data_IF_711256700910
#
_entry.id   IF_711256700910
#
_cell.length_a   1.000
_cell.length_b   1.000
_cell.length_c   1.000
_cell.angle_alpha   90.00
_cell.angle_beta   90.00
_cell.angle_gamma   90.00
#
_symmetry.space_group_name_H-M   'P 1'
#
loop_
_entity.id
_entity.type
_entity.pdbx_description
1 polymer ?
#
# COMPACT_ATOMS: atom_id res chain seq x y z
N UNK A 1 26.81 6.22 8.76
CA UNK A 1 25.53 6.27 9.67
C UNK A 1 24.50 6.69 8.85
N UNK A 2 23.47 5.96 8.66
CA UNK A 2 22.24 6.46 7.96
C UNK A 2 21.32 6.51 9.63
N UNK A 3 20.78 7.74 10.19
CA UNK A 3 19.95 8.29 11.07
C UNK A 3 18.78 8.52 10.63
N UNK A 4 17.96 7.21 10.98
CA UNK A 4 16.25 6.37 11.30
C UNK A 4 15.87 7.40 11.40
N UNK A 5 15.36 8.73 11.23
CA UNK A 5 14.11 9.88 11.49
C UNK A 5 12.75 8.77 11.75
N UNK A 6 13.03 8.10 12.67
CA UNK A 6 11.61 7.62 12.95
C UNK A 6 10.56 8.46 13.97
N UNK A 7 9.37 9.25 13.23
CA UNK A 7 8.70 10.44 13.88
C UNK A 7 8.81 10.04 15.35
N UNK A 8 9.07 11.02 16.46
CA UNK A 8 8.53 10.58 17.66
C UNK A 8 7.10 10.93 18.16
N UNK A 9 6.39 9.36 18.40
CA UNK A 9 5.23 9.58 19.72
C UNK A 9 4.29 10.66 18.73
N UNK A 10 3.01 10.00 18.05
CA UNK A 10 1.77 10.48 17.99
C UNK A 10 1.16 10.29 19.08
N UNK A 11 1.17 10.87 20.13
CA UNK A 11 0.27 10.97 21.16
C UNK A 11 -1.27 11.22 20.55
N UNK A 12 -1.84 10.59 20.36
CA UNK A 12 -3.36 10.86 19.62
C UNK A 12 -3.90 11.58 21.08
N UNK A 13 -4.08 12.83 21.25
CA UNK A 13 -4.81 13.97 22.20
C UNK A 13 -6.05 13.43 21.96
N UNK A 14 -7.25 12.38 22.81
CA UNK A 14 -8.25 13.02 22.57
C UNK A 14 -8.77 14.47 23.64
N UNK A 15 -9.80 14.86 22.96
CA UNK A 15 -10.11 16.09 23.75
C UNK A 15 -11.30 15.60 24.70
N UNK A 16 -11.22 15.68 25.80
CA UNK A 16 -11.87 15.01 27.11
C UNK A 16 -13.27 14.90 27.05
N UNK A 17 -13.84 14.15 26.66
CA UNK A 17 -15.18 13.59 27.05
C UNK A 17 -15.90 12.87 27.96
N UNK A 18 -16.32 13.47 29.50
CA UNK A 18 -16.18 12.70 30.24
C UNK A 18 -17.36 11.28 30.61
N UNK A 19 -16.58 10.39 31.09
CA UNK A 19 -16.82 9.17 31.59
C UNK A 19 -18.52 8.63 30.59
N UNK A 20 -18.56 8.01 29.52
CA UNK A 20 -18.98 6.73 29.25
C UNK A 20 -18.54 5.38 29.17
N UNK A 21 -18.42 4.56 30.19
CA UNK A 21 -18.05 3.17 30.04
C UNK A 21 -19.45 2.15 28.53
N UNK A 22 -18.77 2.25 27.96
CA UNK A 22 -19.10 0.71 26.97
C UNK A 22 -18.02 0.12 26.22
N UNK A 23 -17.67 -0.85 26.34
CA UNK A 23 -17.10 -2.28 25.52
C UNK A 23 -17.88 -2.38 25.05
N UNK A 24 -17.81 -2.19 23.24
CA UNK A 24 -18.16 -3.16 22.35
C UNK A 24 -17.57 -4.35 22.61
N UNK A 25 -18.09 -5.70 22.84
CA UNK A 25 -18.14 -7.06 22.83
C UNK A 25 -17.82 -7.00 20.97
N UNK A 26 -16.64 -7.88 20.44
CA UNK A 26 -16.67 -8.17 19.10
C UNK A 26 -16.97 -9.60 19.11
N UNK A 27 -18.49 -9.45 19.23
CA UNK A 27 -19.28 -10.69 18.47
C UNK A 27 -18.85 -11.67 17.39
N UNK A 28 -17.97 -12.79 17.33
CA UNK A 28 -17.67 -13.24 16.36
C UNK A 28 -19.13 -14.04 15.67
N UNK A 29 -19.52 -14.12 14.36
CA UNK A 29 -20.36 -15.33 13.86
C UNK A 29 -21.27 -14.80 12.72
N UNK A 30 -21.24 -15.93 12.59
CA UNK A 30 -21.10 -17.19 11.23
C UNK A 30 -21.03 -17.22 10.19
N UNK A 31 -20.24 -17.94 9.82
CA UNK A 31 -19.61 -18.39 8.07
C UNK A 31 -21.08 -18.39 7.37
N UNK A 32 -21.48 -17.51 6.46
CA UNK A 32 -22.24 -17.77 6.05
C UNK A 32 -21.73 -17.90 4.33
N UNK A 33 -21.95 -18.47 3.40
CA UNK A 33 -21.65 -18.77 2.11
C UNK A 33 -21.90 -17.65 1.35
N UNK A 34 -21.33 -16.53 1.14
CA UNK A 34 -21.23 -15.27 0.28
C UNK A 34 -20.09 -14.44 0.14
N UNK A 35 -19.71 -13.67 -0.95
CA UNK A 35 -18.62 -13.43 -1.16
C UNK A 35 -17.20 -13.00 0.02
N UNK A 36 -16.25 -13.29 0.14
CA UNK A 36 -15.32 -13.24 1.26
C UNK A 36 -15.02 -11.77 2.06
N UNK A 37 -15.36 -11.82 3.09
CA UNK A 37 -15.23 -10.66 4.11
C UNK A 37 -14.35 -9.55 3.83
N UNK A 38 -13.09 -10.43 2.93
CA UNK A 38 -12.04 -9.41 2.40
C UNK A 38 -12.47 -8.19 1.16
N UNK A 39 -13.44 -9.18 0.77
CA UNK A 39 -14.02 -8.72 -0.95
C UNK A 39 -15.05 -7.57 -0.33
N UNK A 40 -15.92 -7.66 0.17
CA UNK A 40 -16.85 -6.37 0.67
C UNK A 40 -15.92 -5.85 1.19
N UNK A 41 -15.15 -5.73 2.46
CA UNK A 41 -13.84 -4.58 2.69
C UNK A 41 -13.23 -4.30 1.90
N UNK A 42 -12.85 -4.54 0.53
CA UNK A 42 -12.08 -3.52 -0.67
C UNK A 42 -13.15 -3.22 -1.38
N UNK A 43 -14.74 -3.29 -1.36
CA UNK A 43 -15.48 -2.89 -2.38
C UNK A 43 -16.01 -1.43 -1.45
N UNK A 44 -16.56 -1.61 0.14
CA UNK A 44 -16.57 -0.87 0.82
C UNK A 44 -15.46 0.58 0.51
N UNK A 45 -14.10 0.25 1.00
CA UNK A 45 -12.92 0.69 0.66
C UNK A 45 -12.95 1.60 -1.16
N UNK A 46 -13.17 1.14 -1.97
CA UNK A 46 -12.90 1.53 -3.31
C UNK A 46 -14.52 3.06 -3.19
N UNK A 47 -15.95 2.21 -2.63
CA UNK A 47 -16.40 3.54 -2.64
C UNK A 47 -15.93 4.63 -1.37
N UNK A 48 -15.47 4.32 -0.55
CA UNK A 48 -14.91 5.56 0.53
C UNK A 48 -13.76 6.30 -0.38
N UNK A 49 -13.12 5.52 -1.12
CA UNK A 49 -11.98 6.08 -1.79
C UNK A 49 -12.40 7.43 -2.46
N UNK A 50 -13.77 7.20 -3.19
CA UNK A 50 -14.30 8.12 -3.89
C UNK A 50 -14.82 9.41 -3.06
N UNK A 51 -14.65 9.95 -1.75
CA UNK A 51 -15.34 10.50 -1.27
C UNK A 51 -13.97 11.20 -0.57
N UNK A 52 -14.57 12.80 -0.90
CA UNK A 52 -13.70 13.85 -0.56
C UNK A 52 -13.86 14.72 0.70
N UNK A 53 -15.06 14.58 1.49
CA UNK A 53 -15.85 15.73 2.73
C UNK A 53 -15.66 14.23 3.58
N UNK A 54 -15.61 14.90 4.63
CA UNK A 54 -16.24 14.40 5.85
C UNK A 54 -17.45 13.75 6.18
N UNK A 55 -18.43 15.09 5.79
CA UNK A 55 -19.87 14.97 6.10
C UNK A 55 -20.60 14.01 5.00
N UNK A 56 -20.22 13.85 4.03
CA UNK A 56 -20.37 12.83 2.66
C UNK A 56 -20.15 11.58 3.49
N UNK A 57 -18.77 11.41 4.10
CA UNK A 57 -18.44 10.30 4.38
C UNK A 57 -19.50 9.75 5.99
N UNK A 58 -19.59 10.69 6.61
CA UNK A 58 -20.49 10.41 8.15
C UNK A 58 -21.66 9.63 7.63
N UNK A 59 -22.64 10.15 6.13
CA UNK A 59 -23.74 9.97 5.91
C UNK A 59 -23.50 8.44 5.53
N UNK A 60 -22.30 7.26 5.72
CA UNK A 60 -22.47 5.91 5.15
C UNK A 60 -22.16 5.45 6.65
N UNK A 61 -21.94 6.36 7.83
CA UNK A 61 -21.36 5.33 8.73
C UNK A 61 -23.29 5.29 9.82
N UNK A 62 -23.50 4.60 10.57
CA UNK A 62 -24.55 4.61 11.15
C UNK A 62 -24.43 4.79 12.83
N UNK A 63 -25.20 5.23 13.33
CA UNK A 63 -24.77 5.26 14.73
C UNK A 63 -24.31 7.04 15.02
N UNK A 64 -24.00 7.88 14.11
CA UNK A 64 -23.16 9.44 14.50
C UNK A 64 -24.35 9.69 15.20
N UNK A 65 -23.57 10.10 16.50
CA UNK A 65 -24.28 11.19 17.55
C UNK A 65 -24.61 12.29 16.80
N UNK A 66 -25.47 12.93 17.12
CA UNK A 66 -26.46 14.15 16.63
C UNK A 66 -25.37 15.45 16.69
N UNK A 67 -24.59 15.18 17.78
CA UNK A 67 -23.72 16.39 18.06
C UNK A 67 -22.57 16.18 16.95
N UNK A 68 -21.80 15.22 17.18
CA UNK A 68 -20.83 14.79 15.25
C UNK A 68 -21.36 16.06 14.09
N UNK A 69 -22.71 15.32 13.58
CA UNK A 69 -23.09 15.81 13.08
C UNK A 69 -23.38 17.30 12.43
N UNK A 70 -22.97 18.26 13.33
CA UNK A 70 -24.31 19.71 13.36
C UNK A 70 -23.01 20.50 13.86
N UNK A 71 -21.68 20.31 14.14
CA UNK A 71 -21.23 21.67 14.56
C UNK A 71 -20.40 22.00 13.33
N UNK A 72 -21.39 23.18 12.88
CA UNK A 72 -21.35 24.31 12.50
C UNK A 72 -21.50 25.01 13.22
N UNK A 73 -20.84 25.83 13.57
CA UNK A 73 -20.65 27.30 14.04
C UNK A 73 -21.05 27.67 15.04
N UNK A 74 -21.68 27.25 15.92
CA UNK A 74 -21.98 28.97 17.36
C UNK A 74 -21.10 28.59 18.28
N UNK A 75 -20.12 29.69 18.26
CA UNK A 75 -19.58 30.55 19.53
C UNK A 75 -20.67 31.25 20.35
N UNK A 76 -20.50 30.08 22.10
CA UNK A 76 -21.04 30.26 23.01
C UNK A 76 -20.41 30.53 23.68
N UNK A 77 -19.84 31.87 24.46
CA UNK A 77 -19.34 31.89 25.49
C UNK A 77 -18.82 30.71 26.40
N UNK A 78 -17.69 30.16 26.83
CA UNK A 78 -17.07 29.29 27.21
C UNK A 78 -15.96 29.34 27.19
N UNK A 79 -15.30 28.63 28.63
CA UNK A 79 -13.22 28.54 28.59
C UNK A 79 -13.02 27.48 27.98
N UNK A 80 -12.97 26.94 26.74
CA UNK A 80 -12.68 26.27 26.09
C UNK A 80 -10.99 26.49 25.02
N UNK A 81 -9.98 25.91 25.55
CA UNK A 81 -8.95 26.10 24.52
C UNK A 81 -9.19 25.66 23.37
N UNK A 82 -8.77 26.97 22.50
CA UNK A 82 -9.05 27.03 21.25
C UNK A 82 -8.21 25.96 20.63
N UNK A 83 -8.61 24.56 20.24
CA UNK A 83 -7.94 24.22 19.04
C UNK A 83 -7.89 24.37 18.19
N UNK A 84 -6.36 24.67 17.78
CA UNK A 84 -5.73 25.08 16.63
C UNK A 84 -6.21 24.03 15.36
N UNK A 85 -6.97 22.37 15.35
CA UNK A 85 -7.06 21.82 14.65
C UNK A 85 -7.73 22.09 13.61
N UNK A 86 -7.00 21.94 12.12
CA UNK A 86 -7.73 22.29 10.79
C UNK A 86 -8.37 20.92 11.02
N UNK A 87 -9.31 20.94 10.05
CA UNK A 87 -10.10 19.39 9.73
C UNK A 87 -9.37 19.26 8.41
N UNK A 88 -8.99 18.38 7.74
CA UNK A 88 -8.03 17.47 6.67
C UNK A 88 -9.19 16.88 5.52
N UNK A 89 -9.35 17.46 4.17
CA UNK A 89 -9.95 17.13 3.62
C UNK A 89 -9.18 15.56 2.95
N UNK A 90 -10.10 14.39 2.65
CA UNK A 90 -9.13 13.48 2.15
C UNK A 90 -8.61 14.03 0.70
N UNK A 91 -7.46 13.46 0.20
CA UNK A 91 -6.82 13.18 -0.76
C UNK A 91 -7.21 12.61 -1.82
N UNK A 92 -7.66 12.74 -2.95
CA UNK A 92 -9.00 12.05 -3.82
C UNK A 92 -7.41 11.33 -5.06
N UNK A 93 -7.32 9.62 -4.98
CA UNK A 93 -6.81 9.42 -6.63
C UNK A 93 -7.17 10.24 -8.04
N UNK A 94 -6.03 10.87 -8.03
CA UNK A 94 -6.57 12.13 -9.05
C UNK A 94 -4.86 11.98 -9.94
N UNK A 95 -4.85 12.73 -11.15
CA UNK A 95 -3.30 13.26 -11.30
C UNK A 95 -3.62 14.53 -10.41
N UNK A 96 -1.99 14.60 -9.99
CA UNK A 96 -1.50 15.86 -9.62
C UNK A 96 0.15 15.97 -9.67
N UNK A 97 0.36 17.24 -9.83
CA UNK A 97 1.56 17.53 -10.05
C UNK A 97 2.86 17.43 -8.75
N UNK A 98 3.40 16.68 -9.59
CA UNK A 98 4.61 15.99 -9.18
C UNK A 98 6.08 16.17 -9.11
N UNK A 99 7.30 16.78 -8.92
CA UNK A 99 8.33 16.76 -9.39
C UNK A 99 8.77 15.64 -9.51
N UNK A 100 9.69 15.36 -10.83
CA UNK A 100 10.56 14.19 -11.79
C UNK A 100 11.75 14.76 -12.16
N UNK A 101 12.50 13.79 -11.82
CA UNK A 101 13.78 14.17 -12.79
C UNK A 101 14.11 14.05 -14.40
N UNK A 102 14.45 14.76 -15.13
CA UNK A 102 14.83 15.10 -16.22
C UNK A 102 16.11 14.08 -16.67
N UNK A 103 16.65 14.53 -16.31
CA UNK A 103 18.08 13.37 -16.41
C UNK A 103 19.30 14.00 -15.57
N UNK A 104 19.88 12.72 -14.96
CA UNK A 104 20.95 12.82 -14.11
C UNK A 104 22.35 13.64 -14.50
N UNK A 105 22.89 14.83 -13.52
CA UNK A 105 23.88 15.35 -14.16
C UNK A 105 25.30 14.69 -14.21
N UNK A 106 26.63 14.53 -15.18
CA UNK A 106 27.45 14.08 -15.27
C UNK A 106 28.46 14.50 -15.44
N UNK A 107 29.12 15.40 -14.42
CA UNK A 107 30.45 15.78 -15.14
C UNK A 107 31.23 15.79 -16.19
N UNK A 108 31.70 16.63 -16.89
CA UNK A 108 31.58 18.20 -17.27
C UNK A 108 30.18 18.61 -17.57
N UNK A 109 28.79 17.44 -18.24
CA UNK A 109 27.67 17.75 -18.62
C UNK A 109 26.63 18.34 -17.47
N UNK A 110 26.52 19.27 -18.03
CA UNK A 110 25.08 19.60 -17.27
C UNK A 110 23.87 19.73 -18.22
N UNK A 111 23.10 19.44 -17.65
CA UNK A 111 21.27 19.73 -17.88
C UNK A 111 20.67 20.66 -17.17
N UNK A 112 20.36 21.67 -18.06
CA UNK A 112 19.02 22.27 -17.86
C UNK A 112 17.65 22.87 -17.91
N UNK A 113 16.42 22.64 -17.55
CA UNK A 113 16.37 22.26 -16.03
C UNK A 113 16.88 20.80 -15.64
N UNK A 114 16.92 20.58 -14.02
CA UNK A 114 17.24 18.99 -13.91
C UNK A 114 15.86 18.51 -13.46
N UNK A 115 15.12 18.63 -13.61
CA UNK A 115 13.87 18.50 -12.97
C UNK A 115 12.79 19.08 -13.68
N UNK A 116 11.46 18.85 -13.70
CA UNK A 116 10.04 19.48 -14.26
C UNK A 116 8.98 18.95 -13.30
N UNK A 117 7.95 20.11 -13.50
CA UNK A 117 6.38 19.33 -12.69
C UNK A 117 6.01 18.50 -13.82
N UNK A 118 5.59 17.30 -13.57
CA UNK A 118 4.37 16.39 -14.50
C UNK A 118 3.09 16.20 -13.64
N UNK A 119 1.68 15.83 -14.18
CA UNK A 119 0.88 15.47 -13.25
C UNK A 119 1.42 13.76 -13.37
N UNK A 120 1.28 13.19 -12.50
CA UNK A 120 1.67 11.67 -11.46
C UNK A 120 0.08 11.16 -10.87
N UNK A 121 -0.46 10.24 -10.40
CA UNK A 121 -1.29 9.85 -9.74
C UNK A 121 -0.45 10.25 -8.68
N UNK A 122 -1.67 10.38 -7.80
CA UNK A 122 -1.49 10.60 -6.07
C UNK A 122 -2.72 10.61 -5.65
N UNK A 123 -2.73 10.77 -4.39
CA UNK A 123 -4.03 10.71 -3.17
C UNK A 123 -3.61 9.33 -2.58
N UNK A 124 -4.65 9.08 -1.68
CA UNK A 124 -5.10 8.13 -1.20
C UNK A 124 -6.12 6.59 -1.36
N UNK A 125 -6.02 5.35 -1.05
CA UNK A 125 -6.96 4.44 -1.39
C UNK A 125 -6.78 4.14 0.24
N UNK A 126 -8.42 3.68 0.42
CA UNK A 126 -8.91 3.40 2.08
C UNK A 126 -7.76 2.02 2.51
N UNK A 127 -8.33 0.94 1.54
CA UNK A 127 -7.55 -0.31 1.79
C UNK A 127 -5.88 -0.62 1.50
N UNK A 128 -5.93 -1.35 2.47
CA UNK A 128 -4.01 -1.72 2.58
C UNK A 128 -3.72 -2.30 1.01
N UNK A 129 -4.59 -3.38 0.84
CA UNK A 129 -4.18 -3.82 -0.70
C UNK A 129 -4.22 -3.05 -2.14
N UNK A 130 -5.09 -1.58 -2.37
CA UNK A 130 -5.00 -0.93 -3.15
C UNK A 130 -3.85 0.53 -2.72
N UNK A 131 -3.41 0.77 -4.04
CA UNK A 131 -2.94 1.89 -5.12
C UNK A 131 -3.49 3.40 -5.52
N UNK A 132 -3.19 4.29 -5.77
CA UNK A 132 -3.38 5.13 -6.77
C UNK A 132 -2.39 4.41 -7.96
N UNK A 133 -3.17 4.24 -9.18
CA UNK A 133 -2.26 3.83 -10.44
C UNK A 133 -2.97 4.43 -11.41
N UNK A 134 -2.25 4.92 -12.63
CA UNK A 134 -2.86 5.35 -13.60
C UNK A 134 -3.70 4.39 -14.52
N UNK A 135 -4.67 5.00 -14.96
CA UNK A 135 -5.61 4.24 -15.95
C UNK A 135 -5.43 5.00 -17.36
N UNK A 136 -4.88 6.10 -17.60
CA UNK A 136 -4.03 6.30 -19.01
C UNK A 136 -2.99 7.35 -18.91
N UNK A 137 -2.32 6.82 -19.62
CA UNK A 137 -0.67 8.12 -19.65
C UNK A 137 -0.53 8.79 -21.34
N UNK A 138 -0.04 9.85 -21.15
CA UNK A 138 0.55 10.32 -22.72
C UNK A 138 2.03 10.68 -22.08
N UNK A 139 2.47 10.79 -23.44
CA UNK A 139 4.26 10.94 -23.33
C UNK A 139 4.30 12.60 -23.59
N UNK A 140 4.86 12.83 -23.24
CA UNK A 140 5.53 14.49 -23.08
C UNK A 140 7.06 14.84 -23.63
N UNK A 141 7.17 15.46 -24.44
CA UNK A 141 8.28 16.16 -24.64
C UNK A 141 8.97 17.19 -24.28
N UNK A 142 9.96 17.04 -23.33
CA UNK A 142 10.43 18.32 -22.92
C UNK A 142 11.54 18.53 -23.44
N UNK A 143 12.05 19.87 -23.90
CA UNK A 143 13.26 20.31 -24.63
C UNK A 143 13.96 21.27 -23.04
N UNK A 144 15.66 20.52 -23.26
CA UNK A 144 16.23 20.53 -22.36
C UNK A 144 18.01 21.21 -22.60
N UNK A 145 18.32 22.18 -21.79
CA UNK A 145 19.56 22.77 -22.68
C UNK A 145 20.45 21.61 -22.28
N UNK A 146 21.90 21.40 -22.78
CA UNK A 146 22.65 20.64 -22.98
C UNK A 146 24.14 21.74 -22.51
N UNK A 147 24.56 21.61 -21.64
CA UNK A 147 26.03 22.65 -21.16
C UNK A 147 26.96 21.98 -20.69
N UNK A 148 28.37 22.64 -21.17
CA UNK A 148 29.84 21.49 -20.22
C UNK A 148 30.24 22.50 -19.56
N UNK A 149 30.41 22.27 -18.33
CA UNK A 149 31.21 22.89 -17.08
C UNK A 149 33.31 23.10 -17.80
N UNK A 150 33.68 23.94 -18.24
CA UNK A 150 34.97 24.33 -19.01
C UNK A 150 35.77 24.07 -17.62
N UNK A 151 36.83 23.85 -17.73
CA UNK A 151 38.17 24.20 -16.57
C UNK A 151 38.35 25.39 -16.20
N UNK A 152 37.58 26.35 -16.91
CA UNK A 152 37.57 27.78 -16.59
C UNK A 152 36.31 28.41 -15.31
N UNK A 153 36.17 27.13 -14.93
CA UNK A 153 34.64 27.50 -14.42
C UNK A 153 32.96 27.89 -15.45
N UNK A 154 32.98 28.25 -16.57
CA UNK A 154 32.43 28.73 -16.84
C UNK A 154 31.49 27.47 -17.81
N UNK A 155 30.48 27.92 -18.13
CA UNK A 155 29.39 26.92 -18.72
C UNK A 155 29.56 27.43 -20.31
N UNK A 156 29.63 26.18 -20.97
CA UNK A 156 29.39 26.48 -22.45
C UNK A 156 28.08 25.57 -22.96
N UNK A 157 27.59 26.30 -23.97
CA UNK A 157 25.85 25.75 -24.62
C UNK A 157 26.62 24.99 -25.48
N UNK A 158 26.25 23.73 -25.76
CA UNK A 158 27.03 22.45 -26.29
C UNK A 158 25.46 21.63 -27.19
N UNK A 159 24.08 22.56 -26.81
CA UNK A 159 22.43 21.78 -27.65
C UNK A 159 21.84 22.03 -26.60
N UNK A 160 20.85 21.30 -27.24
CA UNK A 160 19.55 20.98 -26.53
C UNK A 160 19.35 19.53 -26.99
N UNK A 161 18.27 19.34 -25.56
CA UNK A 161 18.21 17.69 -26.34
C UNK A 161 16.75 17.61 -25.54
N UNK A 162 16.12 16.54 -26.13
CA UNK A 162 14.27 16.28 -25.89
C UNK A 162 14.08 15.36 -25.19
N UNK A 163 13.64 15.43 -24.10
CA UNK A 163 13.52 14.09 -22.98
C UNK A 163 11.84 13.85 -22.77
N UNK A 164 11.56 12.61 -23.17
CA UNK A 164 9.95 11.93 -23.36
C UNK A 164 9.47 11.91 -21.84
N UNK A 165 8.80 12.15 -21.37
CA UNK A 165 8.24 11.81 -19.91
C UNK A 165 6.72 11.35 -20.03
N UNK A 166 6.52 10.33 -19.42
CA UNK A 166 5.35 9.71 -19.37
C UNK A 166 4.20 11.08 -18.19
N UNK A 167 3.02 10.92 -18.61
CA UNK A 167 2.85 12.16 -17.78
C UNK A 167 1.38 11.32 -17.50
N UNK A 168 0.63 10.99 -16.37
CA UNK A 168 -0.50 10.21 -16.10
C UNK A 168 -1.91 11.38 -16.41
N UNK A 169 -2.81 10.92 -17.17
CA UNK A 169 -4.16 11.41 -17.99
C UNK A 169 -5.76 11.22 -16.70
N UNK A 170 -5.35 9.90 -15.74
CA UNK A 170 -6.55 9.49 -15.36
C UNK A 170 -5.91 8.31 -13.84
N UNK A 171 -6.61 8.42 -13.06
CA UNK A 171 -5.74 7.55 -12.08
C UNK A 171 -8.02 6.50 -11.65
N UNK A 172 -7.26 5.83 -11.08
CA UNK A 172 -8.12 4.95 -10.57
C UNK A 172 -7.42 4.08 -8.76
N UNK A 173 -8.35 4.13 -7.90
CA UNK A 173 -7.73 2.99 -6.93
C UNK A 173 -7.63 1.71 -7.00
N UNK A 174 -6.60 0.75 -7.15
CA UNK A 174 -6.86 -0.50 -8.16
C UNK A 174 -5.97 -1.44 -7.38
N UNK A 175 -5.81 -2.94 -7.25
CA UNK A 175 -5.04 -3.33 -6.48
C UNK A 175 -3.48 -3.44 -6.81
N UNK A 176 -2.86 -3.31 -5.54
CA UNK A 176 -1.39 -3.57 -5.71
C UNK A 176 -0.46 -4.67 -6.51
N UNK A 177 -1.84 -5.99 -6.56
CA UNK A 177 -0.78 -6.87 -6.94
C UNK A 177 -1.75 -7.22 -8.38
N UNK A 178 -1.31 -7.47 -9.23
CA UNK A 178 -1.45 -7.82 -10.78
C UNK A 178 -1.68 -9.22 -10.74
N UNK A 179 -2.52 -9.62 -11.71
CA UNK A 179 -2.17 -11.21 -12.23
C UNK A 179 -0.81 -11.71 -12.48
N UNK A 180 0.10 -10.81 -13.03
CA UNK A 180 1.30 -11.28 -13.37
C UNK A 180 2.17 -11.22 -12.70
N UNK A 181 2.01 -10.77 -11.16
CA UNK A 181 2.53 -10.74 -10.16
C UNK A 181 2.47 -12.42 -9.69
N UNK A 182 1.64 -13.24 -9.94
CA UNK A 182 0.90 -14.36 -9.38
C UNK A 182 1.58 -15.25 -10.17
N UNK A 183 2.04 -16.73 -8.91
CA UNK A 183 2.96 -17.55 -9.83
C UNK A 183 1.71 -18.54 -10.46
N UNK A 184 2.34 -19.34 -10.98
CA UNK A 184 1.87 -20.77 -11.89
C UNK A 184 1.01 -21.37 -11.10
N UNK A 185 1.14 -21.55 -10.08
CA UNK A 185 0.57 -22.72 -8.47
C UNK A 185 -0.75 -22.02 -8.31
N UNK A 186 -0.89 -20.49 -8.55
CA UNK A 186 -1.72 -19.82 -8.17
C UNK A 186 -2.72 -19.22 -9.35
N UNK A 187 -4.03 -18.58 -9.04
CA UNK A 187 -4.99 -17.44 -10.27
C UNK A 187 -5.31 -16.84 -8.77
N UNK A 188 -4.76 -15.34 -9.60
CA UNK A 188 -5.65 -13.99 -9.47
C UNK A 188 -7.26 -14.30 -8.81
N UNK A 189 -7.24 -13.25 -7.93
CA UNK A 189 -8.71 -13.28 -7.39
C UNK A 189 -9.09 -11.62 -7.27
N UNK A 190 -9.26 -11.04 -8.61
CA UNK A 190 -9.64 -9.62 -8.57
C UNK A 190 -10.28 -8.91 -7.40
N UNK A 191 -11.56 -9.46 -6.90
CA UNK A 191 -12.18 -9.24 -5.64
C UNK A 191 -11.63 -9.27 -4.71
N UNK A 192 -10.70 -9.54 -4.48
CA UNK A 192 -9.64 -9.70 -3.07
C UNK A 192 -8.31 -9.11 -3.15
N UNK A 193 -7.92 -8.80 -4.24
CA UNK A 193 -6.47 -8.59 -4.71
C UNK A 193 -5.57 -9.34 -4.21
N UNK A 194 -5.78 -10.29 -4.51
CA UNK A 194 -4.90 -11.83 -3.65
C UNK A 194 -4.36 -12.88 -4.61
N UNK A 195 -3.50 -13.11 -4.92
CA UNK A 195 -3.26 -14.51 -5.24
C UNK A 195 -3.22 -15.76 -4.56
N UNK A 196 -4.67 -16.51 -4.84
CA UNK A 196 -4.69 -17.54 -4.37
C UNK A 196 -4.20 -19.00 -4.86
N UNK A 197 -3.28 -19.88 -3.75
CA UNK A 197 -3.13 -21.23 -4.25
C UNK A 197 -4.30 -22.17 -4.97
N UNK A 198 -4.24 -23.29 -6.01
CA UNK A 198 -4.76 -24.30 -6.40
C UNK A 198 -5.08 -25.37 -6.34
N UNK A 199 -3.89 -25.36 -4.98
CA UNK A 199 -4.34 -26.82 -4.34
C UNK A 199 -4.58 -26.51 -2.54
N UNK A 200 -5.63 -26.07 -2.98
CA UNK A 200 -6.51 -25.75 -1.60
C UNK A 200 -6.72 -27.59 -0.48
N UNK A 201 -6.60 -28.49 -0.78
CA UNK A 201 -6.68 -29.48 -0.15
C UNK A 201 -5.75 -29.82 0.53
N UNK A 202 -4.17 -29.45 -0.22
CA UNK A 202 -2.98 -29.47 0.29
C UNK A 202 -3.05 -28.62 1.14
N UNK A 203 -2.79 -27.23 1.49
CA UNK A 203 -3.07 -26.39 2.53
C UNK A 203 -3.86 -26.84 3.73
N UNK A 204 -4.80 -27.38 3.11
CA UNK A 204 -6.14 -27.69 4.38
C UNK A 204 -5.40 -28.62 5.08
N UNK A 205 -4.85 -29.98 4.75
CA UNK A 205 -4.04 -30.89 5.30
C UNK A 205 -2.56 -30.26 5.88
N UNK A 206 -2.03 -29.44 5.44
CA UNK A 206 -1.20 -28.87 5.69
C UNK A 206 -1.59 -27.97 7.36
N UNK A 207 -2.79 -27.07 7.49
CA UNK A 207 -2.71 -26.61 8.65
C UNK A 207 -3.40 -27.43 9.21
N UNK A 208 -4.37 -28.60 9.37
CA UNK A 208 -4.60 -29.79 10.26
C UNK A 208 -3.30 -29.72 11.04
N UNK A 209 -2.02 -30.12 10.61
CA UNK A 209 -1.04 -30.34 11.23
C UNK A 209 0.21 -29.34 11.90
N UNK A 210 0.21 -29.42 13.39
CA UNK A 210 0.82 -28.61 14.64
C UNK A 210 2.00 -28.13 14.04
N UNK A 211 3.25 -29.35 13.63
CA UNK A 211 4.37 -29.16 13.40
C UNK A 211 4.60 -28.62 11.97
N UNK A 212 3.22 -28.41 10.78
CA UNK A 212 3.74 -27.63 9.35
C UNK A 212 3.10 -26.56 9.62
N UNK A 213 3.40 -25.67 8.12
CA UNK A 213 3.06 -24.40 8.11
C UNK A 213 3.07 -23.88 6.68
N UNK A 214 1.99 -23.41 6.01
CA UNK A 214 1.55 -23.19 4.88
C UNK A 214 1.97 -22.00 4.31
N UNK A 215 2.93 -22.04 3.39
CA UNK A 215 3.60 -20.70 2.59
C UNK A 215 2.48 -20.09 1.19
N UNK A 216 2.09 -19.05 1.62
CA UNK A 216 1.23 -18.74 0.41
C UNK A 216 2.05 -18.38 -0.99
N UNK A 217 3.24 -17.79 -0.95
CA UNK A 217 3.59 -17.29 -2.22
C UNK A 217 4.29 -18.60 -2.75
N UNK A 218 4.49 -19.42 -2.79
CA UNK A 218 5.14 -20.76 -2.97
C UNK A 218 3.97 -22.11 -3.43
N UNK A 219 2.79 -21.60 -2.38
CA UNK A 219 1.35 -22.80 -2.32
C UNK A 219 2.40 -24.08 -2.02
N UNK A 220 3.00 -24.36 -1.11
CA UNK A 220 3.42 -25.44 -0.43
C UNK A 220 3.79 -25.80 1.03
N UNK A 221 3.73 -26.68 1.79
CA UNK A 221 3.47 -26.74 3.33
C UNK A 221 5.50 -26.98 3.82
N UNK A 222 5.41 -26.50 4.48
CA UNK A 222 6.52 -26.66 4.69
C UNK A 222 6.62 -27.30 6.59
N UNK A 223 7.70 -27.91 6.87
CA UNK A 223 8.38 -27.96 8.36
C UNK A 223 8.06 -26.59 9.26
N UNK A 224 7.70 -26.60 10.46
CA UNK A 224 8.04 -25.39 11.17
C UNK A 224 9.19 -25.04 11.69
N UNK A 225 10.01 -26.42 11.87
CA UNK A 225 11.52 -26.05 12.51
C UNK A 225 12.14 -27.38 11.35
N UNK A 226 13.16 -27.07 10.70
CA UNK A 226 13.83 -27.85 10.32
C UNK A 226 15.39 -27.91 11.32
N UNK A 227 16.11 -29.46 10.77
CA UNK A 227 17.17 -29.60 11.55
C UNK A 227 18.25 -30.46 10.43
N UNK A 228 19.43 -30.14 10.65
CA UNK A 228 20.76 -30.57 10.56
C UNK A 228 20.92 -32.41 10.62
N UNK A 229 20.59 -32.95 10.10
CA UNK A 229 20.59 -34.75 10.39
C UNK A 229 22.27 -34.90 10.33
N UNK A 230 22.33 -35.97 10.96
CA UNK A 230 23.76 -36.56 10.78
C UNK A 230 23.70 -37.48 10.01
N UNK A 231 25.08 -37.70 9.69
CA UNK A 231 25.78 -38.25 8.54
C UNK A 231 24.60 -40.09 8.12
N UNK A 232 24.30 -40.06 7.25
CA UNK A 232 23.40 -41.13 6.52
C UNK A 232 22.27 -40.79 6.96
N UNK A 233 21.27 -39.84 7.32
CA UNK A 233 20.10 -39.45 7.77
C UNK A 233 20.27 -37.88 6.83
N UNK A 234 18.58 -38.33 6.18
CA UNK A 234 18.12 -37.10 5.52
C UNK A 234 17.21 -35.90 5.99
N UNK A 235 16.80 -34.92 5.93
CA UNK A 235 15.42 -34.38 6.66
C UNK A 235 14.53 -34.59 5.55
N UNK A 236 13.40 -35.32 5.77
CA UNK A 236 12.34 -35.69 5.21
C UNK A 236 11.08 -34.55 5.38
N UNK A 237 10.59 -33.79 4.34
CA UNK A 237 9.92 -32.39 4.84
C UNK A 237 8.27 -33.17 4.55
N UNK A 238 8.24 -34.35 4.23
CA UNK A 238 6.57 -35.01 4.53
C UNK A 238 6.53 -35.31 6.53
N UNK A 239 7.69 -35.86 6.32
CA UNK A 239 7.18 -36.11 8.33
C UNK A 239 7.85 -35.03 9.09
N UNK A 240 8.73 -34.42 8.94
CA UNK A 240 9.39 -33.01 10.01
C UNK A 240 10.29 -34.18 10.40
N UNK A 241 10.84 -35.16 10.29
CA UNK A 241 12.01 -36.14 10.90
C UNK A 241 13.66 -36.37 9.83
N UNK A 242 14.53 -36.33 10.57
CA UNK A 242 15.16 -37.33 9.94
C UNK A 242 15.20 -38.93 9.60
N UNK A 243 15.13 -38.74 8.60
CA UNK A 243 14.75 -40.38 7.99
C UNK A 243 16.53 -41.20 7.54
N UNK A 244 16.66 -42.43 7.60
CA UNK A 244 17.53 -42.93 6.99
C UNK A 244 17.82 -43.13 5.48
N UNK A 245 18.68 -42.92 4.70
CA UNK A 245 18.81 -43.20 3.16
C UNK A 245 18.90 -44.78 2.55
N UNK A 246 17.85 -45.19 2.93
CA UNK A 246 17.54 -46.21 1.89
C UNK A 246 17.89 -46.82 1.11
N UNK A 247 19.14 -46.26 0.22
CA UNK A 247 19.44 -46.37 -0.96
C UNK A 247 20.36 -46.88 -0.86
N UNK A 248 21.79 -47.60 0.05
CA UNK A 248 22.69 -48.35 0.28
C UNK A 248 22.39 -50.09 0.81
N UNK A 249 22.13 -50.56 -0.26
CA UNK A 249 21.38 -51.97 -0.15
C UNK A 249 22.38 -52.47 -1.26
#
# INVERSE_FOLDING_TARGET
>A
QLEDTRYPDQRIVFPDRGRETANPALEGGPSGGGIGELAKSIQLAKKISSINSRDDFLKLVKDVPKDISFFSSSSRMGETERSNAERPNQALCMPELQTVPLLENEPPVIYYPTCTRIKRCGGCCTHSLLSCQPTATEIRNFEILVTILESSGKLKYQGKRIVPIEEHTQCTCDCKIKETDCNKKQSYVPEECTCACNNVDEQKKCNESNIKMWHPDLCSCFCRETQECSTGFYFDQNSCRCERNNKDL
#
